data_IF_332876632222
#
_entry.id   IF_332876632222
#
_cell.length_a   1.000
_cell.length_b   1.000
_cell.length_c   1.000
_cell.angle_alpha   90.00
_cell.angle_beta   90.00
_cell.angle_gamma   90.00
#
_symmetry.space_group_name_H-M   'P 1'
#
loop_
_entity.id
_entity.type
_entity.pdbx_description
1 polymer ?
#
# COMPACT_ATOMS: atom_id res chain seq x y z
N UNK A 1 14.99 -35.18 20.22
CA UNK A 1 14.60 -34.48 20.89
C UNK A 1 15.12 -33.36 19.86
N UNK A 2 15.03 -33.03 18.54
CA UNK A 2 15.25 -31.76 18.04
C UNK A 2 13.62 -31.23 17.38
N UNK A 3 12.44 -31.94 17.53
CA UNK A 3 11.26 -30.98 16.90
C UNK A 3 10.70 -30.05 18.23
N UNK A 4 11.17 -30.39 19.36
CA UNK A 4 10.19 -30.02 20.46
C UNK A 4 10.69 -28.48 20.32
N UNK A 5 11.64 -28.00 20.11
CA UNK A 5 12.63 -26.72 19.99
C UNK A 5 11.47 -25.85 19.09
N UNK A 6 11.33 -26.19 17.52
CA UNK A 6 10.22 -25.42 16.81
C UNK A 6 9.27 -25.23 16.81
N UNK A 7 8.19 -25.39 18.13
CA UNK A 7 7.22 -25.61 18.60
C UNK A 7 7.16 -24.49 19.76
N UNK A 8 8.24 -24.21 20.30
CA UNK A 8 8.71 -23.21 21.22
C UNK A 8 8.31 -21.86 20.40
N UNK A 9 9.29 -21.90 19.39
CA UNK A 9 9.34 -20.72 19.06
C UNK A 9 8.02 -19.67 18.17
N UNK A 10 7.01 -20.72 18.34
CA UNK A 10 5.63 -19.79 17.09
C UNK A 10 4.55 -19.49 18.40
N UNK A 11 4.84 -19.77 19.99
CA UNK A 11 3.84 -19.12 20.83
C UNK A 11 3.73 -17.67 20.53
N UNK A 12 4.38 -17.01 20.74
CA UNK A 12 4.74 -15.23 20.66
C UNK A 12 3.78 -14.66 19.98
N UNK A 13 2.79 -15.26 18.85
CA UNK A 13 2.21 -14.75 17.30
C UNK A 13 0.32 -14.59 18.20
N UNK A 14 -0.31 -15.24 19.57
CA UNK A 14 -1.09 -15.44 19.83
C UNK A 14 -1.12 -14.32 21.18
N UNK A 15 -0.21 -13.70 21.35
CA UNK A 15 -0.07 -12.60 22.19
C UNK A 15 -0.34 -11.15 22.23
N UNK A 16 -1.41 -10.98 21.40
CA UNK A 16 -1.77 -9.34 21.23
C UNK A 16 -2.42 -8.59 22.35
N UNK A 17 -1.16 -8.15 23.10
CA UNK A 17 -1.86 -7.34 23.91
C UNK A 17 -2.60 -6.19 23.21
N UNK A 18 -4.06 -6.09 23.82
CA UNK A 18 -4.55 -4.84 23.27
C UNK A 18 -4.56 -3.82 24.28
N UNK A 19 -3.71 -2.44 24.25
CA UNK A 19 -3.62 -1.39 25.11
C UNK A 19 -4.45 -0.55 24.15
N UNK A 20 -5.36 -0.06 24.95
CA UNK A 20 -6.41 0.80 24.88
C UNK A 20 -5.64 2.09 25.60
N UNK A 21 -5.88 3.77 24.83
CA UNK A 21 -5.39 4.68 24.96
C UNK A 21 -6.64 5.43 25.61
N UNK A 22 -6.71 5.73 27.04
CA UNK A 22 -7.59 6.51 27.46
C UNK A 22 -7.26 8.07 27.65
N UNK A 23 -8.35 8.96 27.28
CA UNK A 23 -8.05 10.45 27.59
C UNK A 23 -8.69 11.17 28.83
N UNK A 24 -8.34 11.31 29.90
CA UNK A 24 -8.67 11.85 31.06
C UNK A 24 -9.33 12.96 30.83
N UNK A 25 -10.09 13.48 31.95
CA UNK A 25 -10.45 14.65 32.04
C UNK A 25 -9.87 15.93 31.99
N UNK A 26 -8.53 15.86 32.01
CA UNK A 26 -7.75 16.96 32.82
C UNK A 26 -6.93 16.91 31.26
N UNK A 27 -7.00 16.32 29.97
CA UNK A 27 -6.42 15.73 28.74
C UNK A 27 -5.16 15.34 28.77
N UNK A 28 -4.86 14.60 29.91
CA UNK A 28 -4.20 13.64 30.31
C UNK A 28 -3.86 12.47 29.64
N UNK A 29 -3.17 11.61 28.80
CA UNK A 29 -3.19 10.08 28.11
C UNK A 29 -2.74 9.49 28.78
N UNK A 30 -3.27 8.20 29.19
CA UNK A 30 -3.05 7.11 29.74
C UNK A 30 -3.30 6.35 29.02
N UNK A 31 -2.39 4.73 29.08
CA UNK A 31 -2.32 3.59 28.23
C UNK A 31 -2.51 2.80 28.81
N UNK A 32 -3.90 1.74 28.97
CA UNK A 32 -4.60 0.23 29.85
C UNK A 32 -4.60 -0.87 29.16
N UNK A 33 -3.82 -1.78 29.27
CA UNK A 33 -4.81 -3.26 28.91
C UNK A 33 -6.25 -3.45 29.06
N UNK A 34 -7.13 -3.04 30.36
CA UNK A 34 -8.73 -2.73 30.07
C UNK A 34 -9.26 -1.59 29.80
N UNK A 35 -10.51 -1.70 28.78
CA UNK A 35 -10.88 -0.54 28.24
C UNK A 35 -11.62 0.16 29.43
N UNK A 36 -11.38 1.83 28.65
CA UNK A 36 -11.77 2.76 29.81
C UNK A 36 -12.86 2.76 30.01
N UNK A 37 -13.25 2.95 31.53
CA UNK A 37 -14.11 3.07 31.94
C UNK A 37 -15.10 4.11 31.04
N UNK A 38 -16.69 4.05 31.08
CA UNK A 38 -17.42 5.05 30.06
C UNK A 38 -17.11 6.21 30.83
N UNK A 39 -16.95 6.09 31.85
CA UNK A 39 -16.82 7.64 32.69
C UNK A 39 -15.92 8.68 32.62
N UNK A 40 -14.69 8.29 31.68
CA UNK A 40 -13.49 9.43 31.38
C UNK A 40 -13.23 9.86 29.70
N UNK A 41 -13.65 10.60 29.89
CA UNK A 41 -13.22 10.94 28.28
C UNK A 41 -14.06 10.88 27.00
N UNK A 42 -15.38 11.03 26.74
CA UNK A 42 -16.28 11.42 25.99
C UNK A 42 -16.14 12.66 25.76
N UNK A 43 -14.96 13.05 24.83
CA UNK A 43 -14.39 14.06 24.02
C UNK A 43 -15.31 13.75 22.54
N UNK A 44 -16.68 14.59 23.18
CA UNK A 44 -17.04 14.98 21.74
C UNK A 44 -16.47 15.96 21.87
N UNK A 45 -15.60 15.93 20.24
CA UNK A 45 -15.15 16.68 18.86
C UNK A 45 -16.16 17.73 18.95
N UNK A 46 -16.83 18.56 19.53
CA UNK A 46 -17.12 20.04 19.15
C UNK A 46 -16.25 20.48 18.45
N UNK A 47 -16.34 20.30 16.80
CA UNK A 47 -15.96 20.94 15.84
C UNK A 47 -16.48 22.27 15.81
N UNK A 48 -16.32 23.55 16.29
CA UNK A 48 -16.49 24.66 16.53
C UNK A 48 -16.27 25.65 15.14
N UNK A 49 -17.68 25.80 14.22
CA UNK A 49 -17.72 26.09 13.48
C UNK A 49 -16.64 27.26 13.17
N UNK A 50 -15.58 28.08 12.35
CA UNK A 50 -14.83 28.85 11.52
C UNK A 50 -16.03 30.22 11.58
N UNK A 51 -15.86 31.22 12.36
CA UNK A 51 -16.19 32.34 11.87
C UNK A 51 -16.44 32.62 10.90
N UNK A 52 -17.59 33.11 10.01
CA UNK A 52 -17.47 33.41 8.77
C UNK A 52 -16.31 34.71 8.67
N UNK A 53 -14.93 34.70 7.62
CA UNK A 53 -14.34 35.58 7.39
C UNK A 53 -14.82 37.01 6.34
N UNK A 54 -15.32 37.96 7.22
CA UNK A 54 -15.65 38.87 6.88
C UNK A 54 -14.80 40.13 7.23
N UNK A 55 -14.18 40.48 5.48
CA UNK A 55 -13.16 41.79 5.86
C UNK A 55 -11.99 41.41 5.80
N UNK A 56 -11.07 41.38 5.09
CA UNK A 56 -9.37 41.60 4.53
C UNK A 56 -9.44 42.55 4.95
N UNK A 57 -7.28 42.58 5.73
CA UNK A 57 -7.01 43.43 6.21
C UNK A 57 -5.61 43.45 4.92
N UNK A 58 -5.12 44.72 4.97
CA UNK A 58 -4.23 44.36 3.58
C UNK A 58 -2.88 44.02 4.38
N UNK A 59 -2.45 43.56 2.87
CA UNK A 59 -0.77 42.55 2.82
C UNK A 59 0.27 42.69 3.62
N UNK A 60 0.45 42.67 4.82
CA UNK A 60 1.86 42.64 5.37
C UNK A 60 3.11 41.88 4.75
N UNK A 61 3.81 41.93 4.21
CA UNK A 61 4.82 41.41 3.57
C UNK A 61 5.82 40.11 4.52
N UNK A 62 5.31 39.02 4.43
CA UNK A 62 6.59 37.96 4.97
C UNK A 62 7.31 37.26 4.08
N UNK A 63 8.23 37.19 4.44
CA UNK A 63 9.46 36.47 3.06
C UNK A 63 9.33 34.93 2.57
N UNK A 64 9.03 34.68 1.42
CA UNK A 64 8.92 33.35 0.99
C UNK A 64 9.98 32.07 0.72
N UNK A 65 9.73 31.43 1.53
CA UNK A 65 10.27 30.10 2.15
C UNK A 65 10.55 29.56 0.53
N UNK A 66 11.18 29.21 -0.64
CA UNK A 66 11.52 28.82 -1.93
C UNK A 66 11.53 27.05 -1.19
N UNK A 67 10.58 26.66 -1.58
CA UNK A 67 11.49 24.83 -2.05
C UNK A 67 10.40 24.37 -3.43
N UNK A 68 11.93 24.81 -4.57
CA UNK A 68 11.62 24.47 -5.91
C UNK A 68 11.23 22.93 -6.05
N UNK A 69 10.64 22.62 -6.75
CA UNK A 69 9.94 21.24 -7.36
C UNK A 69 9.21 21.17 -8.76
N UNK A 70 9.55 21.81 -9.20
CA UNK A 70 8.58 21.84 -10.60
C UNK A 70 8.52 20.28 -11.20
N UNK A 71 6.78 20.26 -11.09
CA UNK A 71 6.28 19.37 -12.73
C UNK A 71 5.01 20.30 -12.18
N UNK A 72 5.49 20.78 -13.36
CA UNK A 72 3.69 21.01 -14.70
C UNK A 72 2.43 20.48 -14.72
N UNK A 73 1.29 21.46 -14.17
CA UNK A 73 -0.05 21.57 -14.32
C UNK A 73 -0.49 21.39 -15.67
N UNK A 74 -0.99 20.45 -15.76
CA UNK A 74 -2.22 20.67 -17.13
C UNK A 74 -3.73 21.52 -16.13
N UNK A 75 -3.86 22.39 -17.34
CA UNK A 75 -4.89 23.32 -16.62
C UNK A 75 -5.86 22.37 -17.81
N UNK A 76 -7.13 22.09 -17.16
CA UNK A 76 -8.47 21.70 -17.85
C UNK A 76 -9.54 21.88 -16.77
N UNK A 77 -9.73 23.47 -16.68
CA UNK A 77 -11.02 23.74 -17.79
C UNK A 77 -12.49 23.47 -17.64
N UNK A 78 -13.49 24.37 -16.87
CA UNK A 78 -14.62 23.88 -16.39
C UNK A 78 -15.66 23.37 -17.64
N UNK A 79 -16.26 22.22 -16.82
CA UNK A 79 -17.57 21.83 -17.40
C UNK A 79 -18.72 22.37 -15.72
N UNK A 80 -19.36 23.62 -16.27
CA UNK A 80 -20.39 23.31 -15.38
C UNK A 80 -21.72 22.33 -15.49
N UNK A 81 -22.38 22.01 -14.77
CA UNK A 81 -23.51 21.29 -14.80
C UNK A 81 -24.56 21.62 -13.36
N UNK A 82 -25.45 22.42 -13.23
CA UNK A 82 -26.62 22.40 -12.58
C UNK A 82 -27.10 22.14 -11.74
N UNK A 83 -27.28 23.02 -10.66
CA UNK A 83 -28.72 23.35 -9.99
C UNK A 83 -29.73 21.84 -10.19
N UNK A 84 -29.72 21.28 -9.05
CA UNK A 84 -30.79 20.49 -8.34
C UNK A 84 -30.79 20.70 -6.55
N UNK A 85 -32.10 20.66 -6.33
CA UNK A 85 -32.48 20.59 -4.73
C UNK A 85 -32.18 19.73 -3.70
N UNK A 86 -32.04 19.81 -2.39
CA UNK A 86 -31.47 19.02 -1.36
C UNK A 86 -32.66 18.22 -0.80
N UNK A 87 -31.89 17.09 -1.52
CA UNK A 87 -32.72 15.88 -0.94
C UNK A 87 -31.99 15.42 0.41
N UNK A 88 -32.68 15.36 1.36
CA UNK A 88 -32.55 15.11 2.80
C UNK A 88 -32.47 13.41 2.74
N UNK A 89 -31.07 12.73 2.81
CA UNK A 89 -30.35 12.04 2.45
C UNK A 89 -28.71 11.90 2.64
N UNK A 90 -28.41 11.45 3.85
CA UNK A 90 -27.04 10.97 4.59
C UNK A 90 -26.06 10.59 3.02
N UNK A 91 -25.86 11.64 2.35
CA UNK A 91 -24.55 11.35 1.36
C UNK A 91 -23.26 11.57 1.53
N UNK A 92 -23.49 10.13 2.00
CA UNK A 92 -21.69 9.73 2.19
C UNK A 92 -21.12 9.69 0.95
N UNK A 93 -20.19 11.37 0.78
CA UNK A 93 -19.32 11.40 -0.35
C UNK A 93 -18.38 10.53 0.35
N UNK A 94 -17.99 9.50 -0.48
CA UNK A 94 -16.75 9.09 -0.14
C UNK A 94 -15.14 9.79 -0.77
N UNK A 95 -14.56 10.34 -0.25
CA UNK A 95 -13.36 11.31 -0.68
C UNK A 95 -12.47 10.12 -0.91
N UNK A 96 -12.09 10.48 -1.65
CA UNK A 96 -11.05 9.15 -2.84
C UNK A 96 -9.50 9.76 -2.03
N UNK A 97 -9.18 8.73 -1.21
CA UNK A 97 -7.67 8.74 -0.57
C UNK A 97 -6.75 8.73 -1.80
N UNK A 98 -6.01 9.98 -1.87
CA UNK A 98 -4.94 10.06 -2.62
C UNK A 98 -3.58 8.91 -2.32
N UNK A 99 -4.18 8.71 -1.70
CA UNK A 99 -2.85 7.37 -0.91
C UNK A 99 -2.93 6.11 -1.74
N UNK A 100 -4.76 5.57 -1.69
CA UNK A 100 -4.94 4.83 -2.81
C UNK A 100 -4.59 4.73 -4.28
N UNK A 101 -4.20 5.40 -4.59
CA UNK A 101 -3.72 5.25 -6.12
C UNK A 101 -2.22 4.80 -5.90
N UNK A 102 -1.42 5.55 -5.10
CA UNK A 102 0.44 4.74 -5.13
C UNK A 102 0.15 3.38 -4.61
N UNK A 103 -1.00 2.78 -3.42
CA UNK A 103 -0.97 1.40 -3.24
C UNK A 103 -1.21 0.67 -4.19
N UNK A 104 -2.08 0.96 -4.80
CA UNK A 104 -2.42 0.05 -6.06
C UNK A 104 -1.65 0.27 -7.66
N UNK A 105 -0.57 1.07 -7.63
CA UNK A 105 0.24 1.12 -8.70
C UNK A 105 1.59 0.37 -8.02
N UNK A 106 1.68 0.36 -7.14
CA UNK A 106 3.03 -0.58 -5.79
C UNK A 106 2.64 -1.79 -6.28
N UNK A 107 1.15 -2.10 -5.55
CA UNK A 107 0.66 -3.75 -6.11
C UNK A 107 0.10 -3.82 -7.67
N UNK A 108 0.14 -3.28 -8.48
CA UNK A 108 0.18 -3.62 -9.94
C UNK A 108 1.60 -3.81 -10.44
N UNK A 109 2.65 -2.93 -10.10
CA UNK A 109 4.27 -3.53 -10.36
C UNK A 109 4.61 -4.65 -9.89
N UNK A 110 4.06 -5.02 -8.77
CA UNK A 110 4.50 -6.04 -7.80
C UNK A 110 4.17 -7.25 -8.51
N UNK A 111 2.58 -7.13 -9.38
CA UNK A 111 2.29 -8.39 -9.74
C UNK A 111 3.19 -8.53 -11.11
N UNK A 112 2.84 -7.37 -11.49
CA UNK A 112 3.86 -7.88 -13.25
C UNK A 112 5.42 -8.05 -13.25
N UNK A 113 5.74 -8.04 -12.30
CA UNK A 113 7.42 -8.10 -11.59
C UNK A 113 7.26 -9.94 -11.28
N UNK A 114 6.43 -9.93 -10.73
CA UNK A 114 5.81 -11.05 -10.56
C UNK A 114 5.59 -12.79 -11.19
N UNK A 115 4.75 -11.79 -12.95
CA UNK A 115 4.37 -12.77 -14.07
C UNK A 115 5.51 -12.74 -15.20
N UNK A 116 6.00 -11.96 -14.97
CA UNK A 116 7.84 -11.58 -15.72
C UNK A 116 8.78 -12.63 -14.73
N UNK A 117 8.74 -12.70 -13.78
CA UNK A 117 9.92 -13.61 -13.77
C UNK A 117 9.11 -15.32 -13.76
N UNK A 118 8.12 -15.25 -13.23
CA UNK A 118 7.57 -16.86 -13.36
C UNK A 118 7.61 -16.88 -15.04
N UNK A 119 7.37 -16.40 -16.28
CA UNK A 119 7.76 -16.68 -17.69
C UNK A 119 8.93 -16.78 -17.89
N UNK A 120 9.78 -15.62 -17.25
CA UNK A 120 11.51 -16.32 -17.89
C UNK A 120 11.79 -17.53 -17.33
N UNK A 121 11.62 -18.14 -15.75
CA UNK A 121 11.53 -19.32 -15.44
C UNK A 121 11.07 -20.26 -16.44
N UNK A 122 9.93 -20.56 -16.75
CA UNK A 122 9.50 -20.78 -17.86
C UNK A 122 10.46 -21.37 -18.66
N UNK A 123 10.87 -20.26 -19.88
CA UNK A 123 11.58 -20.18 -20.86
C UNK A 123 12.89 -20.83 -20.68
N UNK A 124 13.81 -20.58 -19.58
CA UNK A 124 15.26 -21.42 -19.06
C UNK A 124 14.73 -22.54 -19.05
N UNK A 125 13.39 -23.09 -17.96
CA UNK A 125 13.48 -24.44 -18.03
C UNK A 125 13.08 -25.48 -19.46
N UNK A 126 12.13 -24.70 -20.13
CA UNK A 126 12.16 -24.83 -21.46
C UNK A 126 13.48 -24.90 -22.33
N UNK A 127 13.80 -24.26 -22.57
CA UNK A 127 15.57 -24.23 -23.18
C UNK A 127 16.15 -24.75 -22.32
N UNK A 128 16.59 -25.39 -21.22
CA UNK A 128 17.40 -26.26 -20.62
C UNK A 128 17.04 -27.63 -21.19
N UNK A 129 15.73 -28.26 -21.10
CA UNK A 129 15.06 -29.61 -21.47
C UNK A 129 15.32 -29.78 -22.99
N UNK A 130 15.35 -28.44 -23.83
CA UNK A 130 15.77 -28.61 -25.01
C UNK A 130 17.48 -28.98 -25.82
N UNK A 131 18.24 -27.77 -24.60
CA UNK A 131 20.02 -28.29 -25.06
C UNK A 131 19.65 -29.66 -24.53
N UNK A 132 18.88 -30.24 -23.13
CA UNK A 132 19.52 -31.53 -22.94
C UNK A 132 19.31 -32.34 -23.91
N UNK A 133 18.47 -32.30 -24.67
CA UNK A 133 17.62 -33.24 -25.99
C UNK A 133 18.61 -33.45 -26.95
N UNK A 134 19.34 -31.70 -26.97
CA UNK A 134 19.96 -31.95 -28.68
C UNK A 134 21.18 -32.51 -28.14
N UNK A 135 21.83 -32.42 -26.97
CA UNK A 135 23.13 -33.24 -26.44
C UNK A 135 22.60 -34.61 -26.72
N UNK A 136 22.07 -34.95 -26.25
CA UNK A 136 21.83 -36.09 -26.20
C UNK A 136 21.48 -37.02 -27.61
N UNK A 137 21.03 -36.19 -28.77
CA UNK A 137 21.02 -36.28 -30.31
C UNK A 137 22.39 -36.39 -30.44
N UNK A 138 23.10 -35.42 -30.26
CA UNK A 138 24.77 -35.34 -30.42
C UNK A 138 25.12 -36.56 -29.97
N UNK A 139 25.30 -36.78 -29.07
CA UNK A 139 26.13 -38.10 -28.40
C UNK A 139 25.35 -38.94 -28.63
N UNK A 140 24.17 -39.60 -29.49
CA UNK A 140 24.54 -40.90 -30.38
C UNK A 140 24.36 -40.52 -31.84
N UNK A 141 24.53 -39.53 -32.42
CA UNK A 141 25.35 -39.56 -33.63
C UNK A 141 26.89 -39.52 -33.49
N UNK A 142 27.45 -39.56 -32.26
CA UNK A 142 28.93 -39.68 -32.62
C UNK A 142 28.95 -40.60 -32.27
N UNK A 143 28.71 -41.69 -31.25
CA UNK A 143 28.39 -43.11 -30.78
C UNK A 143 28.24 -44.25 -32.41
N UNK A 144 27.18 -43.36 -32.89
CA UNK A 144 26.91 -44.01 -34.61
C UNK A 144 28.25 -43.99 -35.23
N UNK A 145 28.77 -43.06 -35.56
CA UNK A 145 29.85 -42.64 -36.44
C UNK A 145 30.91 -43.17 -35.79
N UNK A 146 31.98 -43.90 -34.69
CA UNK A 146 32.11 -44.33 -33.79
C UNK A 146 32.17 -45.96 -34.37
N UNK A 147 30.81 -46.28 -34.54
CA UNK A 147 30.49 -47.83 -34.67
C UNK A 147 30.42 -47.93 -36.03
N UNK A 148 30.75 -47.36 -37.15
CA UNK A 148 30.66 -47.35 -38.54
C UNK A 148 31.76 -46.34 -39.14
N UNK A 149 33.11 -46.85 -38.38
CA UNK A 149 34.14 -45.78 -39.47
C UNK A 149 34.23 -46.75 -40.79
N UNK A 150 33.74 -45.69 -41.57
CA UNK A 150 34.16 -45.92 -42.96
C UNK A 150 35.96 -45.99 -43.25
#
# INVERSE_FOLDING_TARGET
MRSALLGLCLLPVLAQAQVFKCVGNDGTTSYSAVPCPASEGQSTRIIEPAPPSGVAPPPLSLPRIETQGAAEQPQRRDEERADEPPARGSRVTVIQDSASQSRDARVSEMRERAEREKRESYDRDYDRKRMQQMEQQIRQLQEQNKTNPR
#
